data_IF_459382448155
#
_entry.id   IF_459382448155
#
_cell.length_a   1.000
_cell.length_b   1.000
_cell.length_c   1.000
_cell.angle_alpha   90.00
_cell.angle_beta   90.00
_cell.angle_gamma   90.00
#
_symmetry.space_group_name_H-M   'P 1'
#
loop_
_entity.id
_entity.type
_entity.pdbx_description
1 polymer ?
#
# COMPACT_ATOMS: atom_id res chain seq x y z
N UNK A 1 -19.65 -12.38 8.38
CA UNK A 1 -19.80 -10.77 7.78
C UNK A 1 -18.39 -10.26 7.99
N UNK A 2 -17.42 -10.12 6.83
CA UNK A 2 -16.33 -8.92 6.46
C UNK A 2 -16.99 -8.23 6.48
N UNK A 3 -16.88 -7.04 6.77
CA UNK A 3 -17.30 -5.11 6.04
C UNK A 3 -15.70 -4.60 5.67
N UNK A 4 -15.68 -5.24 3.94
CA UNK A 4 -15.00 -4.01 3.32
C UNK A 4 -13.38 -3.65 4.10
N UNK A 5 -12.66 -4.82 3.19
CA UNK A 5 -11.32 -4.91 3.43
C UNK A 5 -10.55 -3.57 2.97
N UNK A 6 -10.39 -2.53 3.78
CA UNK A 6 -9.51 -1.18 3.65
C UNK A 6 -8.44 -1.04 2.69
N UNK A 7 -8.97 -0.37 1.45
CA UNK A 7 -7.82 -0.23 0.55
C UNK A 7 -6.84 0.92 1.43
N UNK A 8 -5.65 0.99 1.96
CA UNK A 8 -4.62 1.53 2.47
C UNK A 8 -4.60 2.53 1.40
N UNK A 9 -4.53 3.79 1.79
CA UNK A 9 -4.02 5.04 0.51
C UNK A 9 -3.43 5.87 0.69
N UNK A 10 -2.68 5.98 2.34
CA UNK A 10 -1.06 5.88 2.31
C UNK A 10 -0.98 6.31 4.40
N UNK A 11 0.03 6.05 4.50
CA UNK A 11 0.46 6.30 6.23
C UNK A 11 -0.50 7.04 6.73
N UNK A 12 -1.06 6.35 7.66
CA UNK A 12 -2.12 6.95 8.90
C UNK A 12 -3.59 7.03 8.06
N UNK A 13 -3.98 6.38 6.75
CA UNK A 13 -5.22 6.58 6.44
C UNK A 13 -5.71 5.93 5.53
N UNK A 14 -7.53 5.73 6.26
CA UNK A 14 -8.30 4.41 5.85
C UNK A 14 -9.19 5.26 5.08
N UNK A 15 -9.85 4.38 3.75
CA UNK A 15 -10.71 4.67 2.98
C UNK A 15 -11.60 3.79 3.21
N UNK A 16 -12.84 4.04 3.65
CA UNK A 16 -13.75 3.54 3.75
C UNK A 16 -15.62 3.42 2.55
N UNK A 17 -15.47 2.74 2.04
CA UNK A 17 -16.98 2.83 0.95
C UNK A 17 -18.04 2.81 1.64
N UNK A 18 -18.90 3.43 1.80
CA UNK A 18 -20.03 3.95 2.68
C UNK A 18 -21.18 2.68 1.54
N UNK A 19 -21.99 2.23 2.31
CA UNK A 19 -23.45 1.90 1.72
C UNK A 19 -24.05 3.10 0.70
N UNK A 20 -24.13 3.60 0.89
CA UNK A 20 -24.52 5.35 0.28
C UNK A 20 -23.80 6.03 -0.99
N UNK A 21 -22.28 5.65 -1.55
CA UNK A 21 -21.61 6.12 -2.03
C UNK A 21 -21.01 6.89 -1.79
N UNK A 22 -20.54 7.57 -0.92
CA UNK A 22 -19.56 8.43 -0.31
C UNK A 22 -18.40 8.14 0.41
N UNK A 23 -17.37 8.51 -0.13
CA UNK A 23 -16.14 7.64 -0.02
C UNK A 23 -15.36 8.63 1.69
N UNK A 24 -15.70 8.00 2.85
CA UNK A 24 -14.95 8.39 3.90
C UNK A 24 -13.20 8.43 4.18
N UNK A 25 -12.39 8.75 4.96
CA UNK A 25 -11.34 8.96 5.00
C UNK A 25 -11.09 8.97 6.54
N UNK A 26 -10.45 8.17 6.90
CA UNK A 26 -10.26 8.33 8.89
C UNK A 26 -8.96 8.52 8.65
N UNK A 27 -8.12 9.95 8.96
CA UNK A 27 -6.92 10.18 9.23
C UNK A 27 -6.36 10.35 10.39
N UNK A 28 -4.35 10.30 10.92
CA UNK A 28 -4.33 10.35 12.47
C UNK A 28 -3.86 12.19 12.14
N UNK A 29 -4.10 12.85 11.22
CA UNK A 29 -4.23 14.95 11.44
C UNK A 29 -2.39 15.50 11.11
N UNK A 30 -1.84 13.94 10.13
CA UNK A 30 -0.85 14.51 9.71
C UNK A 30 -1.00 15.78 8.35
N UNK A 31 -0.52 17.05 8.10
CA UNK A 31 -0.68 17.54 7.24
C UNK A 31 -0.52 17.16 5.68
N UNK A 32 0.14 16.07 5.84
CA UNK A 32 -0.13 15.58 4.13
C UNK A 32 -1.66 15.14 3.66
N UNK A 33 -2.74 14.85 4.70
CA UNK A 33 -4.14 14.81 4.74
C UNK A 33 -4.92 16.16 4.11
N UNK A 34 -4.41 17.25 4.13
CA UNK A 34 -5.12 18.35 4.27
C UNK A 34 -6.18 18.60 3.20
N UNK A 35 -5.59 17.99 1.98
CA UNK A 35 -6.47 17.69 0.39
C UNK A 35 -7.50 16.44 -0.03
N UNK A 36 -7.53 15.75 1.71
CA UNK A 36 -8.36 14.49 1.13
C UNK A 36 -9.44 15.28 0.56
N UNK A 37 -10.21 16.12 1.46
CA UNK A 37 -11.37 16.79 0.92
C UNK A 37 -11.94 17.21 -0.78
N UNK A 38 -10.92 17.75 -1.22
CA UNK A 38 -10.27 18.05 -2.58
C UNK A 38 -11.01 17.42 -3.66
N UNK A 39 -10.54 15.33 -3.23
CA UNK A 39 -10.88 14.82 -3.81
C UNK A 39 -12.53 14.16 -3.99
N UNK A 40 -12.96 14.43 -2.87
CA UNK A 40 -14.90 14.56 -2.92
C UNK A 40 -15.15 13.54 -1.78
N UNK A 41 -13.79 13.28 -0.93
CA UNK A 41 -13.85 12.40 0.29
C UNK A 41 -14.19 13.41 1.63
N UNK A 42 -15.07 12.63 1.94
CA UNK A 42 -15.36 13.03 3.10
C UNK A 42 -14.05 12.51 4.60
N UNK A 43 -13.77 13.59 5.01
CA UNK A 43 -12.41 13.56 5.94
C UNK A 43 -12.33 14.00 7.23
N UNK A 44 -12.14 12.59 7.89
CA UNK A 44 -12.23 12.57 9.28
C UNK A 44 -11.17 12.60 10.09
N UNK A 45 -10.74 13.31 11.36
CA UNK A 45 -8.84 13.66 11.71
C UNK A 45 -9.13 13.32 12.78
N UNK A 46 -8.41 12.24 13.65
CA UNK A 46 -8.05 11.65 14.86
C UNK A 46 -6.69 11.86 14.86
N UNK A 47 -6.80 13.02 15.82
CA UNK A 47 -5.54 13.51 16.14
C UNK A 47 -4.82 12.31 17.00
N UNK A 48 -4.07 11.58 16.98
CA UNK A 48 -3.18 10.44 17.86
C UNK A 48 -2.11 11.80 17.84
N UNK A 49 -1.58 11.51 19.75
CA UNK A 49 -0.48 12.74 19.81
C UNK A 49 0.58 11.81 19.50
N UNK A 50 1.78 11.99 20.04
CA UNK A 50 3.31 11.62 19.54
C UNK A 50 3.53 10.47 20.08
N UNK A 51 4.39 9.52 19.22
CA UNK A 51 5.28 8.45 20.25
C UNK A 51 4.70 7.65 20.22
N UNK A 52 5.21 6.53 20.65
CA UNK A 52 4.90 5.02 21.06
C UNK A 52 3.11 4.51 21.33
N UNK A 53 2.72 6.09 22.51
CA UNK A 53 1.46 5.56 22.72
C UNK A 53 0.57 5.64 21.50
N UNK A 54 0.95 6.37 20.73
CA UNK A 54 -0.07 7.18 19.38
C UNK A 54 -0.22 6.15 18.24
N UNK A 55 1.48 5.17 18.27
CA UNK A 55 1.63 4.38 16.96
C UNK A 55 0.21 3.04 17.68
N UNK A 56 0.13 2.89 19.10
CA UNK A 56 -0.94 1.98 20.07
C UNK A 56 -2.33 2.12 19.72
N UNK A 57 -3.00 3.34 18.75
CA UNK A 57 -4.09 3.56 18.60
C UNK A 57 -4.63 2.76 18.30
N UNK A 58 -5.89 2.38 19.19
CA UNK A 58 -6.77 1.02 18.05
C UNK A 58 -7.26 1.24 16.30
N UNK A 59 -7.63 2.97 16.57
CA UNK A 59 -8.24 2.85 15.16
C UNK A 59 -7.02 3.11 14.16
N UNK A 60 -5.76 3.04 14.17
CA UNK A 60 -4.85 2.94 13.52
C UNK A 60 -3.93 2.00 13.39
N UNK A 61 -4.16 1.14 14.43
CA UNK A 61 -3.50 -0.44 14.77
C UNK A 61 -3.00 -1.19 13.33
N UNK A 62 -3.86 -1.32 13.05
CA UNK A 62 -4.27 -2.40 11.45
C UNK A 62 -2.94 -1.65 10.51
N UNK A 63 -3.21 -0.43 9.80
CA UNK A 63 -2.21 -0.06 9.47
C UNK A 63 -0.64 0.14 10.08
N UNK A 64 -0.68 0.83 10.90
CA UNK A 64 0.50 0.68 11.95
C UNK A 64 1.40 -0.85 11.84
N UNK A 65 0.59 -1.49 11.50
CA UNK A 65 1.08 -3.21 11.32
C UNK A 65 0.84 -3.47 9.78
N UNK A 66 0.02 -3.03 9.01
CA UNK A 66 0.35 -3.10 7.52
C UNK A 66 1.49 -2.76 7.03
N UNK A 67 1.65 -1.14 7.80
CA UNK A 67 2.99 -0.60 7.20
C UNK A 67 4.51 -1.31 7.68
N UNK A 68 4.14 -1.66 9.08
CA UNK A 68 5.64 -2.87 9.71
C UNK A 68 5.67 -3.78 8.60
N UNK A 69 4.65 -4.90 8.47
CA UNK A 69 4.85 -5.83 7.49
C UNK A 69 5.34 -5.36 6.13
N UNK A 70 5.60 -4.23 5.41
CA UNK A 70 5.86 -3.87 4.40
C UNK A 70 7.33 -3.67 4.47
N UNK A 71 7.38 -2.74 5.78
CA UNK A 71 8.94 -2.40 6.18
C UNK A 71 9.80 -3.44 6.55
N UNK A 72 9.41 -4.62 7.23
CA UNK A 72 10.06 -5.95 7.21
C UNK A 72 10.23 -6.78 6.24
N UNK A 73 9.12 -6.59 5.23
CA UNK A 73 9.28 -7.28 4.00
C UNK A 73 10.46 -7.00 2.54
N UNK A 74 10.61 -5.51 3.23
CA UNK A 74 11.43 -4.81 2.21
C UNK A 74 13.06 -5.14 2.34
N UNK A 75 12.90 -4.76 3.93
CA UNK A 75 14.40 -4.79 4.71
C UNK A 75 14.60 -6.40 4.99
N UNK A 76 14.11 -7.11 4.87
CA UNK A 76 14.53 -8.93 5.22
C UNK A 76 14.30 -9.37 3.37
N UNK A 77 13.78 -8.91 2.49
CA UNK A 77 14.10 -9.43 0.55
C UNK A 77 15.14 -8.79 0.29
N UNK A 78 15.93 -7.87 0.56
CA UNK A 78 16.79 -6.57 -0.02
C UNK A 78 17.67 -6.30 0.85
N UNK A 79 19.10 -7.43 0.56
CA UNK A 79 20.29 -6.60 0.99
C UNK A 79 20.81 -5.19 1.00
N UNK A 80 20.61 -4.73 -0.25
CA UNK A 80 20.87 -2.71 -0.04
C UNK A 80 19.40 -2.39 -1.09
N UNK A 81 18.86 -1.70 0.00
CA UNK A 81 18.00 -0.58 -0.88
C UNK A 81 17.96 0.71 -1.44
N UNK A 82 17.78 0.68 -2.78
CA UNK A 82 18.16 2.04 -3.52
C UNK A 82 16.98 2.68 -3.70
N UNK A 83 16.70 4.22 -3.77
CA UNK A 83 15.29 5.21 -4.27
C UNK A 83 15.38 5.09 -5.19
N UNK A 84 16.24 4.40 -6.39
CA UNK A 84 15.90 4.32 -7.74
C UNK A 84 14.99 3.03 -8.09
N UNK A 85 15.18 2.04 -7.00
CA UNK A 85 13.86 0.74 -7.17
C UNK A 85 12.61 0.61 -6.08
N UNK A 86 12.38 1.93 -5.13
CA UNK A 86 11.01 2.10 -4.84
C UNK A 86 9.94 1.62 -5.48
N UNK A 87 9.86 2.29 -6.82
CA UNK A 87 8.39 1.80 -7.15
C UNK A 87 8.21 0.13 -7.37
N UNK A 88 9.73 -0.39 -7.86
CA UNK A 88 9.42 -2.23 -8.00
C UNK A 88 9.78 -2.66 -7.05
N UNK A 89 9.65 -2.47 -5.79
CA UNK A 89 9.69 -3.12 -4.13
C UNK A 89 8.13 -3.15 -4.05
N UNK A 90 7.41 -1.70 -4.05
CA UNK A 90 6.02 -1.41 -3.66
C UNK A 90 5.51 -2.45 -4.59
N UNK A 91 5.64 -2.02 -5.93
CA UNK A 91 4.44 -3.07 -6.76
C UNK A 91 4.92 -4.79 -6.57
N UNK A 92 6.38 -5.09 -6.34
CA UNK A 92 6.57 -6.26 -5.87
C UNK A 92 5.82 -6.81 -4.32
N UNK A 93 6.04 -5.86 -3.54
CA UNK A 93 5.06 -6.24 -1.79
C UNK A 93 3.64 -6.56 -2.39
N UNK A 94 2.70 -5.34 -3.08
CA UNK A 94 1.59 -5.49 -3.28
C UNK A 94 1.04 -6.72 -4.11
N UNK A 95 1.65 -7.15 -5.37
CA UNK A 95 1.73 -8.42 -5.86
C UNK A 95 1.70 -9.53 -5.09
N UNK A 96 2.57 -9.49 -3.88
CA UNK A 96 2.74 -10.80 -2.95
C UNK A 96 1.53 -10.57 -1.84
N UNK A 97 1.40 -9.38 -1.42
CA UNK A 97 0.40 -9.21 -0.57
C UNK A 97 -0.77 -9.39 -0.69
N UNK A 98 -1.53 -8.99 -2.16
CA UNK A 98 -2.74 -9.54 -2.44
C UNK A 98 -3.52 -10.55 -2.65
N UNK A 99 -2.00 -11.71 -2.51
CA UNK A 99 -2.16 -13.00 -3.00
C UNK A 99 -1.46 -13.81 -1.83
N UNK A 100 -1.05 -13.15 -0.69
CA UNK A 100 -0.93 -13.58 0.35
C UNK A 100 -1.54 -15.22 1.13
N UNK A 101 -2.86 -15.19 0.32
CA UNK A 101 -3.64 -16.31 1.22
C UNK A 101 -3.58 -17.74 0.25
N UNK A 102 -2.87 -17.33 -1.16
CA UNK A 102 -3.10 -18.25 -2.58
C UNK A 102 -1.81 -17.82 -2.86
N UNK A 103 -0.57 -18.71 -2.30
CA UNK A 103 1.18 -18.29 -2.73
C UNK A 103 0.89 -19.10 -3.80
N UNK A 104 0.27 -20.11 -3.85
CA UNK A 104 0.36 -21.45 -5.28
C UNK A 104 0.07 -21.21 -6.47
N UNK A 105 -1.07 -19.58 -6.21
CA UNK A 105 -1.52 -19.32 -7.85
C UNK A 105 -0.11 -18.59 -8.38
N UNK A 106 0.73 -17.99 -7.60
CA UNK A 106 1.48 -17.01 -7.89
C UNK A 106 2.51 -17.53 -9.14
N UNK A 107 2.80 -19.09 -9.38
CA UNK A 107 4.04 -19.35 -9.95
C UNK A 107 2.97 -19.46 -11.15
N UNK A 108 1.94 -20.33 -11.33
CA UNK A 108 1.24 -20.41 -12.97
C UNK A 108 1.13 -19.23 -13.70
N UNK A 109 0.50 -17.75 -12.58
CA UNK A 109 0.49 -16.98 -13.51
C UNK A 109 1.51 -16.19 -13.90
N UNK A 110 3.05 -16.25 -12.97
CA UNK A 110 3.67 -15.48 -13.40
C UNK A 110 4.32 -16.09 -15.14
N UNK A 111 4.51 -17.84 -14.90
CA UNK A 111 4.42 -18.48 -15.97
C UNK A 111 3.54 -17.82 -17.41
N UNK A 112 2.22 -17.77 -16.58
CA UNK A 112 1.10 -17.47 -18.05
C UNK A 112 1.61 -15.71 -18.35
N UNK A 113 2.19 -15.18 -17.36
CA UNK A 113 2.55 -13.94 -18.10
C UNK A 113 3.84 -14.07 -18.80
N UNK A 114 4.57 -14.80 -17.91
CA UNK A 114 5.94 -14.66 -18.77
C UNK A 114 5.58 -15.37 -20.63
N UNK A 115 4.90 -15.80 -20.64
CA UNK A 115 4.80 -16.90 -21.99
C UNK A 115 3.74 -15.83 -22.97
N UNK A 116 3.06 -14.58 -22.64
CA UNK A 116 2.09 -13.74 -22.99
C UNK A 116 2.66 -12.74 -23.09
N UNK A 117 3.56 -12.05 -22.30
CA UNK A 117 4.08 -10.67 -22.64
C UNK A 117 5.63 -10.74 -23.60
N UNK A 118 5.19 -9.82 -24.93
CA UNK A 118 6.29 -9.75 -25.40
C UNK A 118 7.67 -9.50 -24.53
N UNK A 119 9.12 -9.99 -25.45
CA UNK A 119 9.90 -9.75 -25.04
C UNK A 119 10.57 -7.97 -24.49
N UNK A 120 10.88 -7.96 -23.51
CA UNK A 120 11.29 -6.39 -23.24
C UNK A 120 12.67 -6.15 -22.99
N UNK A 121 13.55 -5.63 -23.88
CA UNK A 121 14.66 -5.78 -23.56
C UNK A 121 15.06 -4.75 -22.03
N UNK A 122 16.11 -4.77 -21.87
CA UNK A 122 16.12 -4.09 -19.97
C UNK A 122 16.47 -2.34 -20.14
N UNK A 123 16.30 -1.83 -21.42
CA UNK A 123 16.45 -0.47 -21.25
C UNK A 123 15.04 0.15 -21.32
N UNK A 124 14.27 -0.83 -21.92
CA UNK A 124 12.87 -0.23 -21.99
C UNK A 124 12.22 -0.58 -20.32
N UNK A 125 12.50 -1.53 -19.59
CA UNK A 125 12.53 -2.40 -18.64
C UNK A 125 12.01 -1.46 -17.19
N UNK A 126 13.62 -0.85 -17.85
CA UNK A 126 14.04 0.31 -16.85
C UNK A 126 13.20 1.46 -16.42
N UNK A 127 12.80 1.70 -17.99
CA UNK A 127 11.77 3.43 -17.89
C UNK A 127 10.61 3.69 -16.87
N UNK A 128 10.38 2.57 -16.16
CA UNK A 128 9.40 2.60 -14.87
C UNK A 128 10.44 3.57 -13.66
N UNK A 129 11.44 2.85 -13.72
CA UNK A 129 12.32 3.34 -12.49
C UNK A 129 12.97 4.74 -12.65
N UNK A 130 12.77 5.56 -14.06
CA UNK A 130 13.02 6.21 -14.22
C UNK A 130 11.59 8.01 -14.01
N UNK A 131 10.24 7.30 -13.95
CA UNK A 131 9.33 7.78 -13.73
C UNK A 131 8.97 8.93 -13.04
N UNK A 132 9.97 8.82 -11.66
CA UNK A 132 9.24 9.04 -10.49
C UNK A 132 10.06 10.74 -9.81
#
# INVERSE_FOLDING_TARGET
MFPLCPLMLHRGAFRYFGPLGFDAVVSDGLAYFGHVSDAGCAHDVIRTGSGPAAARSPTFKWVNTALGNIKSAIVGTYRAISSKHVPRYLAEFEYRFNRRYDLASMIPRLGWAAAHTPPMPYRLLKLAENAG
#
